data_IF_464708376056
#
_entry.id   IF_464708376056
#
_cell.length_a   1.000
_cell.length_b   1.000
_cell.length_c   1.000
_cell.angle_alpha   90.00
_cell.angle_beta   90.00
_cell.angle_gamma   90.00
#
_symmetry.space_group_name_H-M   'P 1'
#
loop_
_entity.id
_entity.type
_entity.pdbx_description
1 polymer ?
#
# COMPACT_ATOMS: atom_id res chain seq x y z
N UNK A 1 -8.63 -19.22 7.79
CA UNK A 1 -8.75 -17.61 6.87
C UNK A 1 -7.17 -17.79 6.02
N UNK A 2 -7.15 -17.10 4.66
CA UNK A 2 -6.01 -16.82 3.83
C UNK A 2 -6.11 -15.15 3.88
N UNK A 3 -5.16 -14.58 3.72
CA UNK A 3 -4.80 -12.75 3.19
C UNK A 3 -3.71 -12.90 2.35
N UNK A 4 -3.97 -12.13 1.39
CA UNK A 4 -3.34 -12.11 0.21
C UNK A 4 -3.06 -10.63 -0.28
N UNK A 5 -1.72 -9.85 -0.23
CA UNK A 5 -1.48 -8.56 -0.57
C UNK A 5 -1.02 -9.05 -2.56
N UNK A 6 -1.68 -8.95 -3.21
CA UNK A 6 -1.83 -8.94 -4.43
C UNK A 6 -0.43 -8.20 -5.23
N UNK A 7 -0.59 -6.90 -5.01
CA UNK A 7 0.19 -5.97 -5.62
C UNK A 7 1.65 -6.23 -4.84
N UNK A 8 2.77 -5.97 -5.92
CA UNK A 8 4.16 -6.02 -5.71
C UNK A 8 4.55 -4.81 -5.82
N UNK A 9 5.61 -4.21 -4.88
CA UNK A 9 6.57 -3.04 -5.39
C UNK A 9 7.42 -2.84 -6.41
N UNK A 10 7.29 -3.17 -7.70
CA UNK A 10 8.57 -3.19 -8.65
C UNK A 10 9.16 -1.86 -9.19
N UNK A 11 8.14 -0.96 -8.87
CA UNK A 11 8.45 0.44 -9.18
C UNK A 11 9.66 0.98 -8.05
N UNK A 12 11.28 0.87 -8.71
CA UNK A 12 12.28 1.89 -8.18
C UNK A 12 11.88 3.34 -7.95
N UNK A 13 12.39 3.69 -6.61
CA UNK A 13 12.00 5.23 -6.48
C UNK A 13 13.87 5.38 -6.30
N UNK A 14 14.02 6.96 -6.81
CA UNK A 14 15.04 7.39 -6.88
C UNK A 14 14.79 9.06 -6.06
N UNK A 15 16.31 9.17 -5.43
CA UNK A 15 16.11 10.54 -5.11
C UNK A 15 17.72 11.40 -5.35
N UNK A 16 17.62 12.56 -5.32
CA UNK A 16 18.72 13.41 -5.86
C UNK A 16 18.79 13.72 -3.97
N UNK A 17 19.38 13.06 -2.89
CA UNK A 17 19.65 12.72 -1.73
C UNK A 17 20.83 13.95 -1.46
N UNK A 18 20.93 14.93 -0.24
CA UNK A 18 21.78 15.94 -0.13
C UNK A 18 22.07 15.07 1.21
N UNK A 19 23.91 15.52 1.20
CA UNK A 19 24.16 15.16 2.53
C UNK A 19 23.44 15.41 3.71
N UNK A 20 22.95 14.82 4.71
CA UNK A 20 23.14 15.28 6.39
C UNK A 20 23.62 15.28 7.18
N UNK A 21 24.10 16.57 8.13
CA UNK A 21 24.94 16.50 9.28
C UNK A 21 25.50 17.68 9.53
N UNK A 22 26.24 18.06 10.22
CA UNK A 22 26.64 19.53 10.79
C UNK A 22 27.90 19.88 9.14
N UNK A 23 27.56 20.89 9.13
CA UNK A 23 28.59 21.22 7.58
C UNK A 23 28.22 20.64 6.11
N UNK A 24 26.98 19.85 6.53
CA UNK A 24 26.56 19.20 5.37
C UNK A 24 26.17 20.16 3.86
N UNK A 25 25.86 21.09 3.94
CA UNK A 25 25.40 22.72 3.11
C UNK A 25 26.31 22.69 2.30
N UNK A 26 27.62 22.69 3.04
CA UNK A 26 28.65 22.91 1.97
C UNK A 26 28.96 21.74 0.51
N UNK A 27 28.22 20.90 0.95
CA UNK A 27 28.32 19.93 0.13
C UNK A 27 27.55 19.48 -0.54
N UNK A 28 26.78 20.50 -0.90
CA UNK A 28 25.70 20.44 -1.85
C UNK A 28 26.18 20.66 -3.56
N UNK A 29 25.64 19.99 -4.48
CA UNK A 29 26.12 20.16 -5.99
C UNK A 29 24.84 21.29 -6.46
N UNK A 30 23.84 21.31 -5.50
CA UNK A 30 22.68 21.84 -6.17
C UNK A 30 21.75 20.76 -6.98
N UNK A 31 21.56 21.30 -8.06
CA UNK A 31 20.77 20.29 -9.36
C UNK A 31 22.36 19.62 -10.43
N UNK A 32 23.07 19.67 -9.72
CA UNK A 32 23.55 19.15 -11.52
C UNK A 32 23.62 17.64 -10.55
N UNK A 33 24.10 16.90 -11.70
CA UNK A 33 23.79 15.23 -11.53
C UNK A 33 22.90 14.74 -10.71
N UNK A 34 21.44 16.05 -10.91
CA UNK A 34 19.90 15.25 -9.67
C UNK A 34 19.43 14.17 -10.54
N UNK A 35 19.83 13.25 -11.30
CA UNK A 35 19.11 11.90 -11.74
C UNK A 35 18.67 10.98 -9.82
N UNK A 36 20.23 11.14 -8.92
CA UNK A 36 19.90 10.61 -7.62
C UNK A 36 19.95 8.89 -7.36
N UNK A 37 19.74 8.57 -6.64
CA UNK A 37 20.33 7.23 -6.03
C UNK A 37 18.96 6.28 -6.12
N UNK A 38 18.77 4.94 -6.06
CA UNK A 38 17.93 4.14 -5.35
C UNK A 38 17.27 4.62 -3.65
N UNK A 39 16.48 4.22 -3.93
CA UNK A 39 16.33 4.25 -1.71
C UNK A 39 15.31 3.68 -1.73
N UNK A 40 14.34 3.08 -2.70
CA UNK A 40 13.29 2.58 -2.23
C UNK A 40 12.27 2.18 -3.46
N UNK A 41 11.06 1.32 -2.86
CA UNK A 41 10.28 0.38 -4.41
C UNK A 41 8.90 1.07 -4.21
N UNK A 42 8.24 1.59 -4.94
CA UNK A 42 6.73 1.47 -5.06
C UNK A 42 5.94 0.13 -5.42
N UNK A 43 4.81 -0.12 -5.45
CA UNK A 43 4.15 -0.86 -5.90
C UNK A 43 2.83 0.54 -6.86
N UNK A 44 2.61 0.47 -8.01
CA UNK A 44 1.71 0.91 -8.83
C UNK A 44 0.48 0.21 -8.87
N UNK A 45 -0.53 1.14 -8.49
CA UNK A 45 -1.93 0.60 -8.52
C UNK A 45 -2.67 1.35 -9.27
N UNK A 46 -3.81 0.61 -10.14
CA UNK A 46 -4.86 1.65 -10.81
C UNK A 46 -6.02 1.44 -10.23
N UNK A 47 -6.96 2.45 -10.48
CA UNK A 47 -8.21 2.52 -10.35
C UNK A 47 -9.28 1.14 -10.00
N UNK A 48 -9.71 0.57 -8.84
CA UNK A 48 -10.31 -0.57 -8.49
C UNK A 48 -9.92 -1.84 -8.82
N UNK A 49 -8.35 -1.41 -8.76
CA UNK A 49 -7.66 -2.99 -8.51
C UNK A 49 -7.34 -3.37 -7.12
N UNK A 50 -7.67 -4.69 -6.95
CA UNK A 50 -7.82 -5.24 -5.82
C UNK A 50 -6.07 -5.27 -4.93
N UNK A 51 -6.09 -4.78 -4.34
CA UNK A 51 -4.50 -4.62 -3.32
C UNK A 51 -4.53 -5.80 -2.64
N UNK A 52 -5.52 -5.79 -1.35
CA UNK A 52 -5.42 -6.51 -0.36
C UNK A 52 -6.63 -7.67 -0.41
N UNK A 53 -6.57 -9.43 -0.51
CA UNK A 53 -7.85 -9.81 -0.12
C UNK A 53 -7.57 -10.86 0.69
N UNK A 54 -8.74 -10.93 1.48
CA UNK A 54 -9.36 -11.73 3.01
C UNK A 54 -10.23 -12.90 2.15
N UNK A 55 -9.94 -14.27 2.51
CA UNK A 55 -10.53 -15.11 2.47
C UNK A 55 -11.20 -15.95 3.52
N UNK A 56 -11.95 -16.13 4.10
CA UNK A 56 -12.53 -16.45 5.79
C UNK A 56 -14.04 -16.77 5.37
N UNK A 57 -14.36 -18.11 6.30
CA UNK A 57 -15.79 -18.84 6.55
C UNK A 57 -16.44 -17.11 7.16
N UNK A 58 -17.75 -17.21 6.75
CA UNK A 58 -19.01 -16.68 7.23
C UNK A 58 -19.20 -16.11 8.28
N UNK A 59 -18.81 -17.07 9.47
CA UNK A 59 -18.56 -16.78 11.17
C UNK A 59 -17.67 -15.65 11.66
N UNK A 60 -16.63 -15.21 10.15
CA UNK A 60 -15.34 -14.44 10.66
C UNK A 60 -15.24 -12.93 9.70
N UNK A 61 -16.58 -12.58 8.90
CA UNK A 61 -16.97 -12.09 8.00
C UNK A 61 -16.43 -10.19 8.79
N UNK A 62 -17.19 -9.94 10.31
CA UNK A 62 -17.35 -8.97 11.04
C UNK A 62 -15.56 -8.89 11.29
N UNK A 63 -15.08 -9.71 11.32
CA UNK A 63 -13.60 -9.53 12.11
C UNK A 63 -12.66 -9.03 11.13
N UNK A 64 -13.15 -10.07 9.64
CA UNK A 64 -12.08 -9.49 8.15
C UNK A 64 -12.60 -8.12 8.02
N UNK A 65 -13.54 -8.01 7.80
CA UNK A 65 -14.02 -6.93 7.18
C UNK A 65 -13.26 -5.31 8.55
N UNK A 66 -13.46 -5.38 9.85
CA UNK A 66 -12.80 -4.10 10.69
C UNK A 66 -10.88 -4.60 10.61
N UNK A 67 -10.81 -5.95 9.80
CA UNK A 67 -9.12 -5.51 9.71
C UNK A 67 -8.93 -4.79 8.09
N UNK A 68 -9.48 -5.32 7.20
CA UNK A 68 -9.73 -4.41 5.88
C UNK A 68 -9.71 -2.92 6.20
N UNK A 69 -10.63 -2.40 7.33
CA UNK A 69 -10.72 -0.95 7.21
C UNK A 69 -9.68 -0.37 7.78
N UNK A 70 -9.19 -0.89 9.22
CA UNK A 70 -7.60 -1.05 10.08
C UNK A 70 -6.34 -0.96 8.63
N UNK A 71 -6.52 -1.74 7.80
CA UNK A 71 -5.11 -1.71 6.86
C UNK A 71 -5.58 -0.33 5.90
N UNK A 72 -6.87 -0.18 5.42
CA UNK A 72 -7.15 1.26 4.63
C UNK A 72 -6.27 2.34 5.07
N UNK A 73 -6.41 2.52 6.74
CA UNK A 73 -5.73 3.89 7.37
C UNK A 73 -4.25 4.13 7.55
N UNK A 74 -3.90 2.63 6.64
CA UNK A 74 -2.10 3.06 6.03
C UNK A 74 -1.73 2.74 4.88
N UNK A 75 -2.95 3.02 3.86
CA UNK A 75 -2.59 2.87 2.69
C UNK A 75 -2.95 4.75 2.33
N UNK A 76 -1.94 5.43 1.47
CA UNK A 76 -1.83 7.11 1.03
C UNK A 76 -3.52 7.12 0.24
N UNK A 77 -4.31 5.86 -0.40
CA UNK A 77 -5.20 6.28 -1.12
C UNK A 77 -6.56 6.10 -0.45
N UNK A 78 -7.71 6.50 -0.80
CA UNK A 78 -8.71 6.27 -0.17
C UNK A 78 -9.36 4.78 -0.84
N UNK A 79 -9.38 3.40 -0.33
CA UNK A 79 -10.22 2.50 -1.01
C UNK A 79 -11.56 1.84 0.06
N UNK A 80 -12.23 1.43 -1.07
CA UNK A 80 -13.76 0.53 -0.82
C UNK A 80 -13.40 -0.80 -0.46
N UNK A 81 -13.54 -1.79 -0.10
CA UNK A 81 -13.87 -2.85 1.14
C UNK A 81 -15.42 -3.36 0.35
N UNK A 82 -14.89 -4.21 -0.69
CA UNK A 82 -15.89 -5.11 -1.34
C UNK A 82 -15.95 -6.77 -1.04
N UNK A 83 -17.35 -7.40 -1.15
CA UNK A 83 -17.02 -8.49 -0.85
C UNK A 83 -17.26 -9.30 -2.42
N UNK A 84 -16.45 -10.06 -2.59
CA UNK A 84 -16.17 -10.77 -4.29
C UNK A 84 -17.05 -11.81 -4.25
N UNK A 85 -17.06 -12.83 -3.32
CA UNK A 85 -18.23 -13.84 -3.78
C UNK A 85 -18.48 -14.08 -2.13
N UNK A 86 -19.71 -15.34 -2.09
CA UNK A 86 -20.27 -15.10 -0.41
C UNK A 86 -21.12 -14.66 -0.17
N UNK A 87 -21.64 -13.23 -0.84
CA UNK A 87 -22.73 -12.70 -0.71
C UNK A 87 -24.18 -13.26 -0.23
N UNK A 88 -24.29 -14.65 -0.65
CA UNK A 88 -25.17 -15.53 -0.19
C UNK A 88 -25.47 -16.15 1.37
N UNK A 89 -23.77 -15.85 1.84
CA UNK A 89 -23.65 -16.93 3.11
C UNK A 89 -23.78 -15.46 4.42
N UNK A 90 -23.79 -14.06 3.78
CA UNK A 90 -23.72 -13.20 4.82
C UNK A 90 -25.05 -12.53 5.21
N UNK A 91 -26.26 -13.02 4.99
CA UNK A 91 -27.45 -12.67 4.86
C UNK A 91 -27.59 -12.03 6.38
N UNK A 92 -27.73 -10.73 6.38
CA UNK A 92 -27.96 -9.75 7.79
C UNK A 92 -26.95 -9.11 8.09
N UNK A 93 -25.34 -9.27 7.36
CA UNK A 93 -24.03 -8.58 8.12
C UNK A 93 -23.54 -7.81 6.86
N UNK A 94 -24.39 -7.46 5.49
CA UNK A 94 -24.00 -6.87 4.54
C UNK A 94 -24.40 -5.26 4.88
#
# INVERSE_FOLDING_TARGET
YSLRVRVYPHQVLRENKQATGAGADRVSQGMRCAFGKNVGTAARVTKNQKVITIQTSPAHFAAAKDALRKANCKLPTTSSIVVDRGHEHLKGLV
#
